data_IF_707627285338
#
_entry.id   IF_707627285338
#
_cell.length_a   1.000
_cell.length_b   1.000
_cell.length_c   1.000
_cell.angle_alpha   90.00
_cell.angle_beta   90.00
_cell.angle_gamma   90.00
#
_symmetry.space_group_name_H-M   'P 1'
#
loop_
_entity.id
_entity.type
_entity.pdbx_description
1 polymer ?
#
# COMPACT_ATOMS: atom_id res chain seq x y z
N UNK A 1 17.83 13.85 -60.72
CA UNK A 1 16.55 14.09 -59.56
C UNK A 1 16.09 12.92 -59.15
N UNK A 2 16.49 11.46 -59.21
CA UNK A 2 15.60 10.22 -59.05
C UNK A 2 16.48 9.80 -57.60
N UNK A 3 18.17 9.69 -57.69
CA UNK A 3 18.82 9.37 -56.91
C UNK A 3 19.06 10.02 -55.12
N UNK A 4 17.79 11.31 -55.52
CA UNK A 4 17.79 12.14 -54.54
C UNK A 4 16.48 11.84 -53.61
N UNK A 5 15.48 11.40 -54.16
CA UNK A 5 14.05 10.95 -53.86
C UNK A 5 14.52 9.67 -53.39
N UNK A 6 15.11 8.88 -53.41
CA UNK A 6 15.61 7.45 -52.97
C UNK A 6 16.20 7.30 -51.50
N UNK A 7 17.35 8.09 -51.56
CA UNK A 7 17.67 8.49 -50.31
C UNK A 7 16.97 9.01 -49.25
N UNK A 8 16.13 10.06 -49.76
CA UNK A 8 15.07 10.82 -48.50
C UNK A 8 14.29 9.79 -47.58
N UNK A 9 13.46 9.25 -48.94
CA UNK A 9 12.47 8.00 -48.45
C UNK A 9 13.24 7.06 -47.79
N UNK A 10 14.37 6.30 -47.98
CA UNK A 10 15.06 5.41 -46.84
C UNK A 10 15.69 6.22 -45.83
N UNK A 11 15.92 7.40 -45.88
CA UNK A 11 16.05 8.25 -44.65
C UNK A 11 14.91 8.13 -43.51
N UNK A 12 13.35 8.81 -44.02
CA UNK A 12 12.50 8.75 -43.93
C UNK A 12 11.75 7.39 -43.32
N UNK A 13 11.92 6.29 -43.89
CA UNK A 13 11.86 5.09 -43.41
C UNK A 13 12.47 4.68 -42.20
N UNK A 14 13.63 5.20 -42.48
CA UNK A 14 15.02 4.51 -41.08
C UNK A 14 14.60 5.48 -39.65
N UNK A 15 14.18 6.72 -39.94
CA UNK A 15 13.63 7.12 -38.95
C UNK A 15 12.54 7.34 -38.24
N UNK A 16 11.68 6.61 -38.84
CA UNK A 16 10.12 6.07 -38.57
C UNK A 16 10.24 4.47 -37.94
N UNK A 17 11.50 3.55 -38.52
CA UNK A 17 11.56 2.55 -37.83
C UNK A 17 12.95 2.63 -36.48
N UNK A 18 13.33 3.40 -36.08
CA UNK A 18 13.90 3.88 -34.78
C UNK A 18 12.46 3.21 -33.95
N UNK A 19 13.26 2.52 -32.88
CA UNK A 19 12.81 1.91 -31.97
C UNK A 19 12.28 2.84 -31.30
N UNK A 20 10.90 3.50 -30.78
CA UNK A 20 10.61 4.48 -30.04
C UNK A 20 11.37 4.28 -28.77
N UNK A 21 11.96 4.45 -28.02
CA UNK A 21 12.80 4.11 -26.32
C UNK A 21 11.49 4.07 -25.73
N UNK A 22 10.44 2.96 -25.53
CA UNK A 22 9.64 2.78 -24.69
C UNK A 22 10.14 3.12 -23.21
N UNK A 23 10.20 4.38 -23.06
CA UNK A 23 10.30 5.42 -21.77
C UNK A 23 9.32 5.24 -20.72
N UNK A 24 9.15 4.51 -19.91
CA UNK A 24 8.62 4.82 -18.49
C UNK A 24 6.97 4.23 -18.65
N UNK A 25 6.51 2.67 -17.93
CA UNK A 25 5.66 2.14 -17.22
C UNK A 25 5.31 3.41 -16.21
N UNK A 26 3.86 3.73 -16.70
CA UNK A 26 3.12 4.83 -15.69
C UNK A 26 2.91 3.54 -14.26
N UNK A 27 2.84 4.19 -13.31
CA UNK A 27 2.29 2.73 -11.86
C UNK A 27 2.05 4.03 -10.81
N UNK A 28 1.69 3.20 -10.12
CA UNK A 28 1.47 3.29 -8.56
C UNK A 28 2.38 2.79 -7.70
N UNK A 29 2.93 3.85 -6.82
CA UNK A 29 3.54 2.57 -5.79
C UNK A 29 3.07 3.29 -3.98
N UNK A 30 2.57 2.13 -3.61
CA UNK A 30 2.07 2.01 -2.08
C UNK A 30 3.20 2.65 -1.15
N UNK A 31 3.09 3.05 -0.08
CA UNK A 31 4.47 3.26 0.97
C UNK A 31 4.09 2.06 1.75
N UNK A 32 3.22 1.48 1.95
CA UNK A 32 2.48 0.62 2.84
C UNK A 32 1.94 -0.55 1.70
N UNK A 33 2.58 -1.70 2.42
CA UNK A 33 2.18 -3.07 2.07
C UNK A 33 0.73 -3.53 3.10
N UNK A 34 0.70 -3.14 3.82
CA UNK A 34 -0.56 -3.89 4.94
C UNK A 34 -1.63 -2.91 4.82
N UNK A 35 -3.28 -3.06 4.58
CA UNK A 35 -4.00 -1.73 4.84
C UNK A 35 -5.24 -2.57 5.52
N UNK A 36 -5.83 -2.25 6.47
CA UNK A 36 -7.04 -2.33 6.71
C UNK A 36 -8.48 -2.16 5.62
N UNK A 37 -8.85 -3.54 5.77
CA UNK A 37 -10.45 -2.79 4.98
C UNK A 37 -10.61 -1.56 5.21
N UNK A 38 -11.23 -0.49 4.80
CA UNK A 38 -11.77 0.69 5.21
C UNK A 38 -10.76 1.75 5.09
N UNK A 39 -9.23 1.36 5.36
CA UNK A 39 -8.54 2.03 5.47
C UNK A 39 -7.90 3.08 4.04
N UNK A 40 -7.06 3.67 4.23
CA UNK A 40 -6.38 4.31 2.78
C UNK A 40 -4.99 4.05 2.86
N UNK A 41 -5.21 3.37 1.19
CA UNK A 41 -3.72 3.33 0.37
C UNK A 41 -3.24 4.75 0.06
N UNK A 42 -1.96 4.82 0.11
CA UNK A 42 -1.13 5.95 0.60
C UNK A 42 0.10 5.85 -0.13
N UNK A 43 0.81 6.44 -1.39
CA UNK A 43 1.87 6.31 -2.06
C UNK A 43 2.09 7.93 -2.83
N UNK A 44 3.06 7.11 -4.00
CA UNK A 44 3.14 8.18 -4.78
C UNK A 44 3.31 7.58 -6.14
N UNK A 45 3.16 8.04 -7.38
CA UNK A 45 2.78 7.87 -8.61
C UNK A 45 2.88 8.50 -10.04
N UNK A 46 3.13 8.17 -11.13
CA UNK A 46 2.45 8.93 -12.17
C UNK A 46 1.21 8.36 -13.01
N UNK A 47 1.01 8.69 -13.92
CA UNK A 47 0.05 8.60 -14.62
C UNK A 47 -1.64 9.17 -14.99
N UNK A 48 -0.77 10.77 -14.96
CA UNK A 48 -2.05 12.09 -14.86
C UNK A 48 -3.47 11.43 -15.65
N UNK A 49 -4.45 11.57 -14.44
CA UNK A 49 -6.01 10.82 -14.56
C UNK A 49 -6.31 9.49 -15.05
N UNK A 50 -5.26 8.56 -14.68
CA UNK A 50 -5.26 7.34 -15.01
C UNK A 50 -6.34 6.64 -13.74
N UNK A 51 -7.22 5.89 -14.25
CA UNK A 51 -7.46 4.98 -13.04
C UNK A 51 -7.13 3.77 -12.14
N UNK A 52 -7.17 3.88 -10.82
CA UNK A 52 -6.18 2.91 -10.44
C UNK A 52 -7.80 1.89 -9.83
N UNK A 53 -6.72 0.57 -9.84
CA UNK A 53 -8.29 -0.68 -9.23
C UNK A 53 -7.06 -1.59 -8.26
N UNK A 54 -7.91 -2.21 -7.89
CA UNK A 54 -7.38 -3.11 -6.70
C UNK A 54 -8.35 -4.72 -7.09
N UNK A 55 -7.47 -5.87 -7.29
CA UNK A 55 -8.33 -6.93 -7.57
C UNK A 55 -7.82 -7.83 -6.74
N UNK A 56 -8.12 -9.02 -6.12
CA UNK A 56 -7.94 -10.29 -5.72
C UNK A 56 -6.30 -10.48 -6.19
N UNK A 57 -5.52 -10.90 -5.53
CA UNK A 57 -4.68 -11.24 -6.50
C UNK A 57 -3.95 -12.95 -7.64
N UNK A 58 -5.66 -13.67 -6.51
CA UNK A 58 -5.93 -15.15 -7.60
C UNK A 58 -6.50 -14.92 -8.93
N UNK A 59 -7.41 -13.44 -9.05
CA UNK A 59 -7.80 -13.49 -10.04
C UNK A 59 -7.42 -12.19 -10.84
N UNK A 60 -6.24 -11.60 -10.56
CA UNK A 60 -5.84 -10.44 -11.52
C UNK A 60 -4.58 -11.15 -12.52
N UNK A 61 -5.04 -10.61 -13.89
CA UNK A 61 -4.19 -11.16 -14.63
C UNK A 61 -2.85 -10.72 -14.66
N UNK A 62 -2.12 -12.23 -15.05
CA UNK A 62 -0.73 -12.18 -15.11
C UNK A 62 0.13 -11.11 -16.34
N UNK A 63 1.18 -10.21 -16.18
CA UNK A 63 1.89 -10.05 -17.04
C UNK A 63 2.54 -11.21 -17.92
N UNK A 64 2.56 -11.42 -19.12
CA UNK A 64 2.95 -12.68 -20.13
C UNK A 64 4.22 -12.15 -20.94
N UNK A 65 5.10 -13.23 -21.34
CA UNK A 65 5.92 -12.62 -22.25
C UNK A 65 5.12 -12.55 -23.37
N UNK A 66 5.73 -11.55 -24.35
CA UNK A 66 5.51 -11.01 -25.66
C UNK A 66 7.07 -10.99 -26.62
N UNK A 67 6.69 -10.43 -27.81
CA UNK A 67 7.84 -10.56 -28.69
C UNK A 67 8.89 -10.14 -28.32
N UNK A 68 10.30 -11.27 -28.47
CA UNK A 68 10.92 -10.90 -27.89
C UNK A 68 11.53 -11.68 -26.36
N UNK A 69 12.35 -10.96 -25.93
CA UNK A 69 12.58 -11.62 -24.32
C UNK A 69 11.45 -10.46 -23.54
N UNK A 70 10.19 -9.67 -23.65
CA UNK A 70 9.93 -8.59 -23.01
C UNK A 70 8.95 -9.31 -22.60
N UNK A 71 8.38 -8.39 -21.80
CA UNK A 71 7.60 -8.45 -20.31
C UNK A 71 6.10 -7.59 -21.05
N UNK A 72 5.35 -8.09 -21.20
CA UNK A 72 3.68 -7.43 -21.70
C UNK A 72 3.13 -7.42 -20.74
N UNK A 73 2.12 -6.11 -20.34
CA UNK A 73 1.13 -6.27 -19.53
C UNK A 73 0.05 -6.71 -20.59
N UNK A 74 -0.78 -7.06 -19.37
CA UNK A 74 -2.28 -7.81 -19.80
C UNK A 74 -2.97 -6.33 -20.45
N UNK A 75 -4.01 -6.42 -21.20
CA UNK A 75 -4.29 -5.59 -21.90
C UNK A 75 -6.43 -5.78 -21.44
N UNK A 76 -6.63 -4.69 -21.45
CA UNK A 76 -8.30 -4.76 -21.49
C UNK A 76 -8.99 -3.41 -22.53
N UNK A 77 -9.86 -3.47 -23.50
CA UNK A 77 -10.69 -2.60 -24.05
C UNK A 77 -11.33 -1.88 -23.84
N UNK A 78 -11.64 -2.01 -22.70
CA UNK A 78 -13.05 -0.93 -21.32
C UNK A 78 -12.07 -0.77 -20.27
N UNK A 79 -12.56 0.38 -19.47
CA UNK A 79 -11.99 0.41 -18.06
C UNK A 79 -12.75 -1.17 -17.44
N UNK A 80 -12.14 -1.40 -16.58
CA UNK A 80 -12.33 -3.31 -16.20
C UNK A 80 -13.44 -2.83 -15.64
N UNK A 81 -14.32 -4.21 -15.42
CA UNK A 81 -15.45 -3.81 -14.52
C UNK A 81 -14.93 -5.54 -13.42
N UNK A 82 -15.45 -6.30 -12.83
CA UNK A 82 -15.87 -7.14 -11.67
C UNK A 82 -14.85 -8.17 -12.65
N UNK A 83 -13.59 -8.89 -11.50
CA UNK A 83 -13.34 -8.56 -10.06
C UNK A 83 -12.66 -7.24 -9.70
N UNK A 84 -12.54 -6.45 -10.72
CA UNK A 84 -11.36 -4.91 -10.34
C UNK A 84 -12.57 -4.21 -9.52
N UNK A 85 -11.59 -3.50 -8.77
CA UNK A 85 -12.52 -2.23 -7.23
C UNK A 85 -11.81 -1.45 -7.62
N UNK A 86 -12.67 -0.06 -7.99
CA UNK A 86 -12.34 1.40 -8.78
C UNK A 86 -11.76 2.21 -7.35
N UNK A 87 -10.43 2.31 -7.30
CA UNK A 87 -10.45 2.85 -6.05
C UNK A 87 -10.31 4.41 -6.43
N UNK A 88 -9.85 5.04 -7.40
CA UNK A 88 -9.78 6.31 -7.36
C UNK A 88 -9.37 6.35 -8.84
N UNK A 89 -9.40 8.10 -9.62
CA UNK A 89 -8.31 8.04 -10.05
C UNK A 89 -7.30 9.52 -9.72
N UNK A 90 -5.64 9.10 -10.44
CA UNK A 90 -4.56 10.00 -9.97
C UNK A 90 -5.30 11.78 -10.68
N UNK A 91 -4.49 12.48 -9.48
CA UNK A 91 -5.06 14.44 -9.84
C UNK A 91 -4.37 14.20 -11.38
N UNK A 92 -5.16 15.02 -12.28
CA UNK A 92 -4.82 15.22 -13.26
C UNK A 92 -3.88 16.38 -13.01
N UNK A 93 -2.67 16.05 -13.87
CA UNK A 93 -1.52 17.03 -13.94
C UNK A 93 -0.74 17.45 -15.73
N UNK A 94 -0.18 18.55 -15.75
CA UNK A 94 0.23 19.05 -16.92
C UNK A 94 1.31 17.68 -18.05
N UNK A 95 1.96 16.91 -17.49
CA UNK A 95 2.59 15.42 -17.79
C UNK A 95 1.97 14.58 -17.19
N UNK A 96 2.04 13.56 -18.41
CA UNK A 96 1.56 12.40 -18.02
C UNK A 96 2.79 11.43 -16.96
N UNK A 97 3.96 11.44 -16.90
CA UNK A 97 4.67 11.50 -16.09
C UNK A 97 4.97 11.91 -14.81
N UNK A 98 4.06 13.09 -14.63
CA UNK A 98 4.39 13.59 -13.49
C UNK A 98 4.06 13.45 -12.49
N UNK A 99 4.94 13.17 -11.12
CA UNK A 99 5.09 12.30 -9.99
C UNK A 99 4.39 13.20 -9.39
N UNK A 100 3.16 12.45 -8.51
CA UNK A 100 2.62 12.91 -7.67
C UNK A 100 2.20 11.93 -6.43
N UNK A 101 1.82 12.25 -5.07
CA UNK A 101 1.26 12.03 -3.51
C UNK A 101 -0.41 11.41 -4.13
N UNK A 102 -0.65 10.38 -3.83
CA UNK A 102 -2.03 9.50 -4.31
C UNK A 102 -2.12 9.33 -2.55
N UNK A 103 -3.80 9.33 -2.90
CA UNK A 103 -4.65 9.07 -1.12
C UNK A 103 -5.53 8.29 -1.84
N UNK A 104 -6.09 6.88 -1.44
CA UNK A 104 -7.46 6.33 -2.06
C UNK A 104 -8.00 5.36 -0.71
N UNK A 105 -9.01 5.41 -0.62
CA UNK A 105 -9.69 4.60 0.39
C UNK A 105 -9.75 3.50 -0.23
N UNK A 106 -9.72 2.41 1.25
CA UNK A 106 -9.81 0.64 0.57
C UNK A 106 -11.51 0.84 0.55
N UNK A 107 -12.37 0.67 -0.48
CA UNK A 107 -13.62 0.15 -0.06
C UNK A 107 -14.14 -0.86 1.19
N UNK A 108 -15.14 -0.79 1.71
CA UNK A 108 -15.08 -1.38 2.86
C UNK A 108 -16.08 -2.86 2.57
N UNK A 109 -16.61 -2.90 1.69
CA UNK A 109 -16.74 -4.26 0.93
C UNK A 109 -15.85 -5.35 0.65
N UNK A 110 -15.02 -5.09 0.88
CA UNK A 110 -13.69 -6.47 0.25
C UNK A 110 -13.39 -7.03 1.55
N UNK A 111 -13.10 -7.97 1.03
CA UNK A 111 -12.42 -9.39 2.27
C UNK A 111 -10.82 -9.17 2.50
N UNK A 112 -10.61 -9.57 3.59
CA UNK A 112 -9.34 -9.49 3.91
C UNK A 112 -8.80 -10.16 2.60
N UNK A 113 -7.40 -10.35 2.06
CA UNK A 113 -6.43 -11.07 1.51
C UNK A 113 -5.23 -10.49 0.82
N UNK A 114 -4.55 -11.19 0.14
CA UNK A 114 -4.05 -10.25 -1.31
C UNK A 114 -4.25 -10.03 -2.40
N UNK A 115 -4.13 -8.57 -2.60
CA UNK A 115 -5.10 -7.88 -3.96
C UNK A 115 -3.18 -7.37 -4.69
N UNK A 116 -3.25 -7.03 -6.05
CA UNK A 116 -2.95 -6.75 -6.73
C UNK A 116 -3.38 -5.30 -6.87
N UNK A 117 -2.61 -3.81 -7.00
CA UNK A 117 -3.00 -2.62 -7.86
C UNK A 117 -2.83 -2.87 -9.09
N UNK A 118 -3.60 -2.27 -10.07
CA UNK A 118 -3.65 -1.98 -11.67
C UNK A 118 -4.34 -0.50 -12.21
N UNK A 119 -3.42 0.11 -12.87
CA UNK A 119 -3.86 1.23 -13.68
C UNK A 119 -3.76 0.97 -15.05
N UNK A 120 -5.24 1.43 -15.20
CA UNK A 120 -5.85 1.27 -16.14
C UNK A 120 -5.35 2.83 -17.50
N UNK A 121 -4.40 2.44 -18.37
CA UNK A 121 -4.19 3.40 -19.43
C UNK A 121 -4.99 3.09 -20.99
N UNK A 122 -6.58 3.95 -21.32
CA UNK A 122 -6.69 3.55 -22.53
C UNK A 122 -6.10 4.10 -23.63
N UNK A 123 -4.58 5.08 -23.46
CA UNK A 123 -3.80 5.73 -24.28
C UNK A 123 -3.07 5.01 -24.53
N UNK A 124 -2.49 3.70 -23.61
CA UNK A 124 -1.58 2.73 -23.66
C UNK A 124 -2.38 1.70 -24.20
N UNK A 125 -2.81 1.70 -25.43
CA UNK A 125 -3.69 0.70 -26.07
C UNK A 125 -4.68 -0.20 -25.51
N UNK A 126 -5.33 -0.15 -23.89
CA UNK A 126 -6.01 -0.08 -23.07
C UNK A 126 -4.81 -1.19 -22.10
N UNK A 127 -3.56 -0.82 -21.84
CA UNK A 127 -2.75 -1.80 -20.63
C UNK A 127 -2.96 -1.50 -19.24
N UNK A 128 -3.58 -2.73 -18.89
CA UNK A 128 -3.27 -2.64 -17.04
C UNK A 128 -2.55 -3.53 -16.47
N UNK A 129 -1.53 -1.86 -16.51
CA UNK A 129 -0.31 -1.83 -15.71
C UNK A 129 -0.36 -2.28 -14.36
N UNK A 130 0.60 -3.44 -13.92
CA UNK A 130 0.59 -4.13 -12.69
C UNK A 130 1.30 -3.03 -11.59
N UNK A 131 0.96 -2.55 -10.90
CA UNK A 131 1.56 -1.33 -10.10
C UNK A 131 2.33 -1.95 -8.52
N UNK A 132 2.92 -1.55 -8.19
CA UNK A 132 4.03 -2.12 -7.00
C UNK A 132 5.50 -1.61 -6.72
N UNK A 133 5.98 -1.56 -5.23
CA UNK A 133 7.11 -0.54 -5.14
C UNK A 133 8.52 -0.82 -6.24
N UNK A 134 8.29 -1.91 -6.92
CA UNK A 134 9.80 -2.48 -7.58
C UNK A 134 9.02 -2.34 -9.53
N UNK A 135 7.68 -2.05 -9.56
CA UNK A 135 7.08 -2.15 -10.32
C UNK A 135 6.66 -3.61 -10.99
N UNK A 136 7.22 -4.59 -10.25
CA UNK A 136 6.94 -6.38 -10.26
C UNK A 136 5.83 -6.79 -10.49
N UNK A 137 4.63 -5.65 -9.68
CA UNK A 137 3.39 -6.01 -9.20
C UNK A 137 3.47 -6.40 -8.33
N UNK A 138 3.99 -6.41 -6.98
CA UNK A 138 3.69 -6.55 -5.76
C UNK A 138 2.28 -6.45 -5.51
N UNK A 139 1.88 -7.42 -4.59
CA UNK A 139 0.79 -7.59 -3.90
C UNK A 139 0.81 -7.15 -2.35
N UNK A 140 -0.92 -5.85 -2.49
CA UNK A 140 -0.96 -5.40 -0.90
C UNK A 140 -1.93 -6.34 -0.21
N UNK A 141 -1.58 -6.31 0.97
CA UNK A 141 -2.54 -6.95 1.63
C UNK A 141 -3.86 -6.74 2.85
N UNK A 142 -5.23 -7.10 2.07
CA UNK A 142 -6.06 -6.22 2.73
C UNK A 142 -5.97 -6.77 4.01
N UNK A 143 -5.94 -6.07 5.46
CA UNK A 143 -6.37 -6.81 6.63
C UNK A 143 -7.91 -6.86 7.04
N UNK A 144 -8.33 -7.48 7.86
CA UNK A 144 -9.55 -7.43 8.42
C UNK A 144 -9.45 -5.62 9.01
N UNK A 145 -10.93 -4.79 9.73
CA UNK A 145 -10.50 -3.34 10.27
C UNK A 145 -10.36 -3.37 11.80
N UNK A 146 -8.99 -2.68 12.06
CA UNK A 146 -8.62 -2.82 13.45
C UNK A 146 -8.80 -2.96 14.33
N UNK A 147 -8.83 -3.34 15.17
CA UNK A 147 -9.22 -2.91 16.49
C UNK A 147 -9.02 -2.35 16.99
N UNK A 148 -9.30 -1.22 17.69
CA UNK A 148 -8.69 0.04 18.64
C UNK A 148 -9.10 0.29 19.85
N UNK A 149 -7.84 0.97 20.77
CA UNK A 149 -7.73 1.28 21.88
C UNK A 149 -7.40 2.74 21.64
N UNK A 150 -8.31 3.39 22.41
CA UNK A 150 -8.06 4.70 22.43
C UNK A 150 -8.13 5.06 23.88
N UNK A 151 -6.91 6.02 24.15
CA UNK A 151 -6.25 6.44 25.80
C UNK A 151 -6.14 7.60 25.67
N UNK A 152 -7.04 8.49 26.41
CA UNK A 152 -6.39 9.97 26.83
C UNK A 152 -5.57 9.87 27.72
N UNK A 153 -4.54 11.10 28.00
CA UNK A 153 -3.26 11.30 28.89
C UNK A 153 -3.50 12.99 28.95
N UNK A 154 -2.53 13.45 29.77
CA UNK A 154 -2.51 14.48 30.01
C UNK A 154 -0.73 14.96 29.51
N UNK A 155 -0.26 15.92 29.86
CA UNK A 155 0.62 16.49 29.32
C UNK A 155 2.09 15.67 29.58
N UNK A 156 1.97 15.22 31.01
CA UNK A 156 3.47 14.39 31.37
C UNK A 156 3.21 12.79 31.32
N UNK A 157 4.11 12.82 32.18
CA UNK A 157 4.16 11.06 31.93
C UNK A 157 3.25 10.27 32.48
N UNK A 158 2.65 9.03 31.85
CA UNK A 158 1.36 8.63 32.01
C UNK A 158 1.81 6.87 31.95
N UNK A 159 0.93 5.74 32.62
CA UNK A 159 1.42 4.25 32.42
C UNK A 159 -0.55 4.22 32.60
N UNK A 160 -0.63 3.32 31.70
CA UNK A 160 -2.01 2.53 31.70
C UNK A 160 -1.50 0.86 31.40
N UNK A 161 -2.61 0.01 32.12
CA UNK A 161 -2.81 -1.07 31.91
C UNK A 161 -4.32 -1.83 31.13
N UNK A 162 -4.52 -2.23 30.44
CA UNK A 162 -5.39 -2.47 29.56
C UNK A 162 -5.29 -3.93 28.88
N UNK A 163 -6.82 -5.14 28.56
CA UNK A 163 -6.28 -6.14 28.05
C UNK A 163 -6.94 -6.64 26.74
N UNK A 164 -6.82 -7.18 25.97
CA UNK A 164 -7.48 -7.43 24.75
C UNK A 164 -7.54 -9.07 24.30
N UNK A 165 -8.79 -9.31 24.18
CA UNK A 165 -8.60 -10.79 23.69
C UNK A 165 -9.04 -11.06 22.33
N UNK A 166 -7.80 -11.80 21.99
CA UNK A 166 -7.37 -11.71 20.51
C UNK A 166 -7.38 -13.57 19.69
N UNK A 167 -7.78 -13.55 18.50
CA UNK A 167 -7.51 -15.13 18.42
C UNK A 167 -5.96 -15.61 17.86
N UNK A 168 -6.28 -17.01 18.08
CA UNK A 168 -5.03 -17.17 17.48
C UNK A 168 -4.34 -16.90 16.20
N UNK A 169 -3.52 -16.14 15.61
CA UNK A 169 -2.76 -15.81 14.57
C UNK A 169 -1.39 -14.92 14.44
N UNK A 170 -1.53 -14.56 13.91
CA UNK A 170 0.08 -13.64 13.60
C UNK A 170 -0.43 -11.91 13.73
N UNK A 171 0.30 -11.74 13.52
CA UNK A 171 0.14 -9.70 13.80
C UNK A 171 0.47 -8.87 12.29
N UNK A 172 -0.92 -8.59 11.71
CA UNK A 172 -0.89 -8.35 10.69
C UNK A 172 -0.55 -6.91 10.08
N UNK A 173 -1.04 -6.27 11.90
CA UNK A 173 -0.60 -4.61 12.44
C UNK A 173 -1.00 -4.52 13.19
N UNK A 174 0.26 -3.55 13.81
CA UNK A 174 0.32 -2.90 15.17
C UNK A 174 0.84 -1.50 14.80
N UNK A 175 -0.19 -0.50 15.02
CA UNK A 175 0.29 0.80 15.18
C UNK A 175 0.02 1.65 16.00
N UNK A 176 0.70 2.40 16.46
CA UNK A 176 0.66 3.43 17.64
C UNK A 176 0.44 5.23 16.82
N UNK A 177 -0.68 5.51 17.29
CA UNK A 177 -0.94 7.01 16.47
C UNK A 177 -0.91 7.51 18.21
N UNK A 178 -0.25 8.56 17.70
CA UNK A 178 0.15 9.68 18.99
C UNK A 178 0.31 11.09 18.81
N UNK A 179 0.02 12.27 19.38
CA UNK A 179 0.17 13.46 19.06
C UNK A 179 1.67 13.68 18.64
N UNK A 180 1.94 14.70 17.92
CA UNK A 180 3.15 14.53 17.29
C UNK A 180 3.82 15.74 18.74
N UNK A 181 5.51 14.84 18.65
CA UNK A 181 6.41 15.18 19.63
C UNK A 181 5.86 14.50 20.94
N UNK A 182 5.03 13.42 21.22
CA UNK A 182 4.70 12.53 21.81
C UNK A 182 5.42 11.05 22.06
N UNK A 183 6.55 11.11 23.49
CA UNK A 183 6.92 9.91 23.42
C UNK A 183 6.58 8.80 24.14
N UNK A 184 5.98 7.72 23.76
CA UNK A 184 5.23 6.74 24.22
C UNK A 184 5.67 5.37 23.63
N UNK A 185 5.76 4.56 24.41
CA UNK A 185 5.88 2.97 23.89
C UNK A 185 4.43 2.32 24.80
N UNK A 186 4.12 0.91 23.84
CA UNK A 186 3.33 -0.17 24.27
C UNK A 186 4.11 -1.36 24.36
N UNK A 187 3.61 -2.11 25.55
CA UNK A 187 4.31 -3.58 24.98
C UNK A 187 2.89 -4.31 25.51
N UNK A 188 3.13 -5.46 25.38
CA UNK A 188 2.00 -6.41 25.47
C UNK A 188 2.91 -7.69 25.75
N UNK A 189 1.83 -8.60 26.59
CA UNK A 189 2.31 -9.36 27.41
C UNK A 189 1.32 -11.09 26.66
N UNK A 190 2.04 -11.78 26.22
CA UNK A 190 1.59 -13.12 25.21
C UNK A 190 1.17 -14.13 26.10
N UNK A 191 0.31 -14.80 26.73
CA UNK A 191 0.41 -16.25 27.81
C UNK A 191 1.34 -16.99 26.84
N UNK A 192 2.71 -17.79 27.09
CA UNK A 192 3.23 -18.57 27.00
C UNK A 192 4.22 -18.62 25.62
N UNK A 193 4.03 -17.34 25.27
CA UNK A 193 4.92 -16.59 24.05
C UNK A 193 5.79 -15.24 24.22
N UNK A 194 7.01 -14.72 23.47
CA UNK A 194 7.58 -13.61 23.58
C UNK A 194 6.33 -12.59 23.61
N UNK A 195 6.83 -10.72 23.96
CA UNK A 195 5.73 -10.40 24.35
C UNK A 195 5.49 -9.70 22.92
N UNK A 196 4.95 -8.52 22.45
CA UNK A 196 4.92 -7.10 21.89
C UNK A 196 5.41 -6.08 22.39
N UNK A 197 5.96 -5.19 21.26
CA UNK A 197 6.04 -3.88 21.71
C UNK A 197 6.11 -2.81 20.10
N UNK A 198 5.77 -1.90 20.19
CA UNK A 198 5.92 -0.72 19.46
C UNK A 198 5.96 0.93 20.29
N UNK A 199 7.48 1.21 20.03
CA UNK A 199 7.44 2.69 20.06
C UNK A 199 7.52 4.06 18.91
N UNK A 200 7.44 4.98 19.65
CA UNK A 200 7.72 6.40 19.26
C UNK A 200 8.96 6.29 19.07
N UNK A 201 10.35 5.60 19.55
CA UNK A 201 11.55 5.69 19.23
C UNK A 201 12.07 5.19 17.87
N UNK A 202 11.30 3.99 17.72
CA UNK A 202 11.31 2.88 16.69
C UNK A 202 11.52 4.03 14.95
N UNK A 203 10.91 4.60 14.91
CA UNK A 203 10.86 5.49 13.59
C UNK A 203 9.80 5.54 13.07
N UNK A 204 9.03 6.79 13.31
CA UNK A 204 7.28 7.12 13.12
C UNK A 204 7.58 7.83 11.90
N UNK A 205 6.26 8.19 11.34
CA UNK A 205 5.90 8.99 10.05
C UNK A 205 5.04 10.11 10.83
N UNK A 206 5.43 11.38 10.75
CA UNK A 206 4.48 12.84 10.72
C UNK A 206 3.43 12.78 9.55
N UNK A 207 1.99 12.62 10.33
CA UNK A 207 0.86 12.30 9.70
C UNK A 207 0.20 13.68 10.16
N UNK A 208 0.58 15.36 9.26
CA UNK A 208 -0.31 16.27 10.10
C UNK A 208 -0.11 16.57 11.81
N UNK A 209 -1.08 16.24 12.39
CA UNK A 209 -0.71 16.89 13.92
C UNK A 209 -0.39 15.51 14.82
N UNK A 210 -0.11 14.22 14.22
CA UNK A 210 -0.16 13.67 14.96
C UNK A 210 1.58 12.08 14.31
N UNK A 211 2.07 11.68 14.94
CA UNK A 211 3.17 10.50 14.36
C UNK A 211 2.56 8.71 14.67
N UNK A 212 2.37 8.64 13.46
CA UNK A 212 1.94 7.11 13.39
C UNK A 212 3.30 6.29 12.98
N UNK A 213 3.50 5.76 14.17
CA UNK A 213 4.15 4.40 14.21
C UNK A 213 3.43 2.88 13.65
N UNK A 214 4.31 2.19 12.75
CA UNK A 214 3.59 1.32 12.53
C UNK A 214 4.80 0.13 12.33
N UNK A 215 4.84 -1.13 13.66
CA UNK A 215 5.61 -2.52 13.23
C UNK A 215 5.22 -2.98 11.72
N UNK A 216 6.36 -3.33 11.12
CA UNK A 216 5.87 -4.42 10.32
C UNK A 216 5.37 -6.07 10.88
N UNK A 217 4.99 -6.51 9.67
CA UNK A 217 3.98 -7.93 9.85
C UNK A 217 5.38 -9.10 10.91
N UNK A 218 4.81 -9.33 12.20
CA UNK A 218 4.95 -10.25 12.77
C UNK A 218 4.20 -11.82 12.63
N UNK A 219 5.02 -12.90 11.82
CA UNK A 219 4.39 -14.25 11.37
C UNK A 219 4.84 -15.28 12.84
N UNK A 220 4.95 -14.82 14.12
CA UNK A 220 5.50 -15.69 15.34
C UNK A 220 3.53 -16.03 15.52
N UNK A 221 3.41 -17.27 15.37
CA UNK A 221 2.33 -17.70 15.33
C UNK A 221 1.74 -17.40 17.18
N UNK A 222 0.57 -16.88 17.38
CA UNK A 222 0.16 -16.58 18.47
C UNK A 222 -0.74 -16.93 18.97
N UNK A 223 -1.17 -18.08 20.47
CA UNK A 223 -2.34 -18.35 20.73
C UNK A 223 -3.72 -17.77 20.91
N UNK A 224 -4.87 -18.03 20.83
CA UNK A 224 -6.29 -17.48 21.29
C UNK A 224 -6.32 -17.43 22.47
N UNK A 225 -5.64 -15.66 23.04
CA UNK A 225 -5.42 -15.66 24.84
C UNK A 225 -5.85 -13.91 25.01
N UNK A 226 -6.38 -13.37 26.17
CA UNK A 226 -6.08 -12.55 26.93
C UNK A 226 -4.87 -11.63 26.77
N UNK A 227 -4.44 -11.12 25.96
CA UNK A 227 -2.95 -10.42 25.74
C UNK A 227 -3.49 -8.92 26.83
N UNK A 228 -1.77 -8.72 27.66
CA UNK A 228 -1.60 -7.44 28.82
C UNK A 228 -0.92 -7.14 28.22
N UNK A 229 -1.92 -5.35 28.13
CA UNK A 229 -0.75 -3.91 27.59
C UNK A 229 -0.06 -3.77 28.53
N UNK A 230 0.52 -2.98 28.41
CA UNK A 230 1.41 -1.80 29.74
C UNK A 230 1.53 -0.65 28.55
N UNK A 231 0.72 0.62 28.69
CA UNK A 231 1.35 1.77 27.79
C UNK A 231 2.01 2.54 29.03
N UNK A 232 2.77 3.20 28.69
CA UNK A 232 3.73 4.29 29.14
C UNK A 232 3.91 5.10 28.09
N UNK A 233 3.34 6.65 28.67
CA UNK A 233 3.67 7.83 28.09
C UNK A 233 5.30 8.54 28.78
N UNK A 234 6.07 8.59 28.01
CA UNK A 234 7.29 8.92 28.81
C UNK A 234 7.38 10.92 28.92
N UNK A 235 7.04 11.26 28.03
CA UNK A 235 7.07 12.75 27.77
C UNK A 235 6.52 13.53 26.52
N UNK A 236 5.89 14.74 26.01
CA UNK A 236 5.57 15.61 25.29
C UNK A 236 3.88 15.56 25.20
N UNK A 237 3.35 16.32 24.32
CA UNK A 237 2.49 16.59 24.57
C UNK A 237 0.90 15.60 25.53
N UNK A 238 0.05 16.24 26.10
CA UNK A 238 -1.47 16.02 26.01
C UNK A 238 -1.99 15.63 24.87
N UNK A 239 -3.02 14.62 25.38
CA UNK A 239 -3.73 14.41 23.81
C UNK A 239 -4.38 12.83 23.74
N UNK A 240 -4.66 11.82 22.43
CA UNK A 240 -4.76 10.76 22.63
C UNK A 240 -3.78 10.14 22.14
N UNK A 241 -3.51 8.61 22.77
CA UNK A 241 -2.75 7.64 22.25
C UNK A 241 -3.84 6.25 21.79
N UNK A 242 -3.89 6.11 20.39
CA UNK A 242 -4.80 4.93 19.36
C UNK A 242 -3.55 3.92 19.33
N UNK A 243 -3.74 2.68 19.91
CA UNK A 243 -3.44 1.73 19.51
C UNK A 243 -4.64 1.16 18.31
N UNK A 244 -3.82 0.53 16.89
CA UNK A 244 -5.02 -0.32 15.87
C UNK A 244 -3.88 -1.71 16.14
N UNK A 245 -4.41 -2.63 16.13
CA UNK A 245 -4.13 -3.91 16.07
C UNK A 245 -5.20 -4.94 14.71
N UNK A 246 -4.12 -5.71 14.45
CA UNK A 246 -5.12 -6.70 13.55
C UNK A 246 -4.31 -7.97 13.42
N UNK A 247 -5.10 -9.22 14.42
CA UNK A 247 -4.37 -10.71 14.80
C UNK A 247 -5.25 -11.34 13.47
N UNK A 248 -4.71 -12.46 12.50
CA UNK A 248 -5.57 -13.26 11.53
C UNK A 248 -4.40 -14.31 11.12
N UNK A 249 -4.80 -15.20 10.19
CA UNK A 249 -4.38 -16.46 9.76
C UNK A 249 -2.99 -15.42 9.02
N UNK A 250 -2.00 -16.23 8.64
CA UNK A 250 -0.53 -15.91 8.00
C UNK A 250 -1.07 -16.20 6.48
N UNK A 251 -0.34 -15.03 5.53
CA UNK A 251 -0.65 -14.90 4.35
C UNK A 251 -0.19 -15.76 3.40
N UNK A 252 0.67 -17.25 3.98
CA UNK A 252 1.02 -18.38 3.13
C UNK A 252 0.49 -19.68 4.42
N UNK A 253 -0.74 -20.19 4.35
CA UNK A 253 -1.15 -20.95 4.64
C UNK A 253 -2.63 -20.96 4.31
#
# INVERSE_FOLDING_TARGET
MARLLVGFVALVAAVLCWPAAARADVGVYPLMKVVPVGGVIVGWGDGSGLAVYLVPARLGPRRHRCHGNAICEPTSPHPPGRPFRFLGRLRRTTSLYARQSFSFPVPAGLSPGAYRMYLYCPRCGGSLIQSGQRLEGETIRLTARPRSRLIQVGAGAARDRFRLSEPAGVILLLRLTVAHGMHAAVSGTIPALAGVAISTDAGCRRRGPVDVCTQREEWCPMPAAAWHFRLHKLSGPGGSIRLDFVIGKPPHG
#
